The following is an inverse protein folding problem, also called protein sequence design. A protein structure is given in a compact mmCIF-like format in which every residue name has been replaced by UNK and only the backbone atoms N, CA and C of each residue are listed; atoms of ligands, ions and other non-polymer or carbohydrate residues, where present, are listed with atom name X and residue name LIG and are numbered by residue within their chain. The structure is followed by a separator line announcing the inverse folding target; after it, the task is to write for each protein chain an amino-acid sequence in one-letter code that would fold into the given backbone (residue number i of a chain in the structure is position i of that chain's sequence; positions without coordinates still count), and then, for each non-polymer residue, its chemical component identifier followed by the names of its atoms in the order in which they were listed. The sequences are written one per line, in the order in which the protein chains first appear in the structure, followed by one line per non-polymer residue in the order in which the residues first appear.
data_IF_623441065149
#
_entry.id   IF_623441065149
#
_cell.length_a   1.000
_cell.length_b   1.000
_cell.length_c   1.000
_cell.angle_alpha   90.00
_cell.angle_beta   90.00
_cell.angle_gamma   90.00
#
_symmetry.space_group_name_H-M   'P 1'
#
loop_
_entity.id
_entity.type
_entity.pdbx_description
1 polymer ?
#
# COMPACT_ATOMS: atom_id res chain seq x y z
N UNK A 1 -27.95 0.16 6.18
CA UNK A 1 -26.79 -0.34 7.28
C UNK A 1 -25.58 -0.76 6.62
N UNK A 2 -24.61 -0.60 5.92
CA UNK A 2 -23.86 -1.49 5.56
C UNK A 2 -23.33 -2.29 6.59
N UNK A 3 -22.95 -3.82 6.02
CA UNK A 3 -22.59 -4.71 6.80
C UNK A 3 -21.12 -4.50 6.73
N UNK A 4 -20.39 -3.73 7.59
CA UNK A 4 -18.79 -3.50 7.30
C UNK A 4 -17.93 -4.83 7.99
N UNK A 5 -17.10 -5.54 7.37
CA UNK A 5 -16.79 -6.89 7.66
C UNK A 5 -15.20 -6.60 7.82
N UNK A 6 -14.90 -7.03 8.72
CA UNK A 6 -13.50 -6.81 9.51
C UNK A 6 -12.45 -7.79 9.42
N UNK A 7 -11.43 -7.82 9.35
CA UNK A 7 -9.98 -8.83 9.46
C UNK A 7 -9.01 -8.72 10.09
N UNK A 8 -9.13 -9.12 11.32
CA UNK A 8 -7.13 -8.61 12.15
C UNK A 8 -6.78 -9.57 11.49
N UNK A 9 -5.17 -8.78 11.42
CA UNK A 9 -3.88 -9.49 11.07
C UNK A 9 -2.65 -8.69 12.18
N UNK A 10 -1.80 -9.87 12.85
CA UNK A 10 -0.73 -9.80 13.31
C UNK A 10 -0.06 -9.80 12.70
N UNK A 11 1.39 -9.37 12.66
CA UNK A 11 2.52 -9.23 11.86
C UNK A 11 3.61 -9.10 12.59
N UNK A 12 4.61 -9.75 12.23
CA UNK A 12 5.65 -9.38 13.03
C UNK A 12 7.09 -8.58 11.78
N UNK A 13 7.81 -7.55 11.75
CA UNK A 13 9.01 -6.62 11.26
C UNK A 13 8.84 -7.20 9.55
N UNK A 14 9.47 -8.18 9.45
CA UNK A 14 9.56 -9.36 8.01
C UNK A 14 7.92 -9.32 7.03
N UNK A 15 7.51 -9.74 7.68
CA UNK A 15 5.76 -9.60 7.41
C UNK A 15 5.26 -7.82 6.85
N UNK A 16 5.31 -7.03 8.07
CA UNK A 16 5.49 -5.94 7.76
C UNK A 16 5.79 -4.93 6.89
N UNK A 17 7.36 -5.41 6.42
CA UNK A 17 7.27 -4.72 5.54
C UNK A 17 7.67 -5.71 4.25
N UNK A 18 6.92 -6.83 3.81
CA UNK A 18 6.74 -7.45 2.50
C UNK A 18 5.34 -6.64 2.47
N UNK A 19 4.23 -6.72 3.21
CA UNK A 19 3.08 -5.78 3.33
C UNK A 19 2.95 -4.28 2.57
N UNK A 20 3.76 -3.65 3.53
CA UNK A 20 4.58 -2.01 2.93
C UNK A 20 4.41 -1.87 1.58
N UNK A 21 5.23 -3.06 1.33
CA UNK A 21 6.22 -3.04 -0.19
C UNK A 21 5.45 -3.36 -0.95
N UNK A 22 4.41 -4.42 -0.79
CA UNK A 22 3.65 -5.14 -1.98
C UNK A 22 2.65 -3.79 -2.38
N UNK A 23 2.10 -2.76 -0.97
CA UNK A 23 1.00 -2.15 -1.26
C UNK A 23 1.90 -0.59 -1.94
N UNK A 24 2.92 -0.44 -1.12
CA UNK A 24 4.02 0.83 -2.15
C UNK A 24 4.27 0.43 -3.94
N UNK A 25 4.34 -0.53 -4.40
CA UNK A 25 4.58 -0.93 -6.04
C UNK A 25 3.40 -1.05 -6.67
N UNK A 26 2.44 -2.11 -5.26
CA UNK A 26 1.23 -1.63 -6.28
C UNK A 26 0.49 0.18 -6.27
N UNK A 27 0.95 0.92 -5.51
CA UNK A 27 0.48 2.05 -5.90
C UNK A 27 1.03 3.12 -6.66
N UNK A 28 2.66 2.25 -7.19
CA UNK A 28 3.36 3.06 -8.52
C UNK A 28 3.22 1.78 -9.66
N UNK A 29 2.38 1.18 -9.81
CA UNK A 29 1.84 0.25 -10.82
C UNK A 29 0.43 1.23 -11.05
N UNK A 30 -0.47 1.36 -10.47
CA UNK A 30 -1.58 1.88 -10.29
C UNK A 30 -1.62 3.35 -10.88
N UNK A 31 -0.54 4.39 -9.84
CA UNK A 31 -0.55 5.79 -10.66
C UNK A 31 0.50 5.70 -12.24
N UNK A 32 0.67 4.23 -12.55
CA UNK A 32 1.58 4.70 -13.92
C UNK A 32 0.24 4.39 -14.71
N UNK A 33 -0.69 3.05 -14.97
CA UNK A 33 -2.16 3.10 -15.07
C UNK A 33 -2.59 4.02 -15.63
N UNK A 34 -3.39 5.12 -14.40
CA UNK A 34 -3.61 6.10 -14.42
C UNK A 34 -3.48 7.69 -14.88
N UNK A 35 -1.63 7.10 -15.33
CA UNK A 35 -1.10 8.59 -16.08
C UNK A 35 -1.10 8.35 -17.49
N UNK A 36 -1.01 6.87 -17.65
CA UNK A 36 -0.49 6.63 -19.44
C UNK A 36 -1.79 5.62 -20.05
N UNK A 37 -2.83 5.14 -19.37
CA UNK A 37 -4.10 4.84 -20.17
C UNK A 37 -4.39 5.83 -21.22
N UNK A 38 -4.61 4.87 -22.27
CA UNK A 38 -5.76 5.56 -23.14
C UNK A 38 -7.13 5.67 -23.51
N UNK A 39 -7.02 4.83 -22.01
CA UNK A 39 -8.77 4.15 -21.64
C UNK A 39 -9.06 5.19 -20.71
N UNK A 40 -10.21 5.99 -20.68
CA UNK A 40 -10.56 6.90 -19.87
C UNK A 40 -11.45 6.06 -18.37
N UNK A 41 -11.85 5.16 -18.17
CA UNK A 41 -13.04 3.92 -17.85
C UNK A 41 -11.36 3.30 -16.86
N UNK A 42 -10.35 2.73 -17.46
CA UNK A 42 -9.15 2.40 -16.73
C UNK A 42 -8.43 3.44 -15.60
N UNK A 43 -8.48 4.45 -16.98
CA UNK A 43 -7.71 5.63 -15.93
C UNK A 43 -8.12 5.93 -14.66
N UNK A 44 -9.44 5.87 -14.72
CA UNK A 44 -10.72 6.14 -13.27
C UNK A 44 -10.73 5.52 -12.18
N UNK A 45 -10.54 4.26 -12.96
CA UNK A 45 -10.49 3.11 -11.99
C UNK A 45 -8.98 2.79 -11.50
N UNK A 46 -8.66 2.79 -12.14
CA UNK A 46 -6.55 3.03 -11.31
C UNK A 46 -6.65 4.10 -10.73
N UNK A 47 -7.03 5.22 -10.93
CA UNK A 47 -7.01 6.05 -9.38
C UNK A 47 -7.62 5.79 -8.33
N UNK A 48 -9.01 5.01 -8.63
CA UNK A 48 -9.90 4.60 -7.59
C UNK A 48 -9.36 3.82 -6.64
N UNK A 49 -8.84 2.85 -7.00
CA UNK A 49 -8.33 1.93 -6.26
C UNK A 49 -6.44 2.28 -6.16
N UNK A 50 -6.08 3.23 -6.08
CA UNK A 50 -4.89 4.17 -5.91
C UNK A 50 -4.89 4.52 -4.42
N UNK A 51 -6.53 5.34 -4.39
CA UNK A 51 -6.64 5.87 -3.28
C UNK A 51 -6.96 4.80 -2.24
N UNK A 52 -7.82 3.47 -2.46
CA UNK A 52 -8.13 2.64 -1.78
C UNK A 52 -6.51 1.64 -1.00
N UNK A 53 -5.97 1.92 -1.63
CA UNK A 53 -4.17 0.94 -1.82
C UNK A 53 -3.62 2.08 -0.52
N UNK A 54 -3.59 2.89 -0.95
CA UNK A 54 -2.76 3.85 -0.41
C UNK A 54 -3.56 4.36 1.27
N UNK A 55 -4.73 4.22 1.20
CA UNK A 55 -5.40 4.80 2.68
C UNK A 55 -5.14 3.48 3.29
N UNK A 56 -4.93 2.07 3.30
CA UNK A 56 -4.37 0.89 3.33
C UNK A 56 -2.95 1.14 4.29
N UNK A 57 -2.08 1.43 3.10
CA UNK A 57 -0.69 1.70 3.18
C UNK A 57 -0.18 2.47 4.32
N UNK A 58 -1.05 3.84 4.28
CA UNK A 58 -0.76 4.96 5.42
C UNK A 58 -0.94 4.10 6.56
N UNK A 59 -2.41 3.50 6.82
CA UNK A 59 -2.96 2.51 8.10
C UNK A 59 -2.32 1.75 8.49
N UNK A 60 -1.31 0.76 7.73
CA UNK A 60 -0.13 -0.43 8.11
C UNK A 60 1.11 0.37 8.68
N UNK A 61 1.73 1.56 7.96
CA UNK A 61 2.63 2.10 8.28
C UNK A 61 2.57 3.03 9.57
N UNK A 62 1.16 3.98 10.11
CA UNK A 62 1.21 4.75 10.78
C UNK A 62 1.52 3.72 11.95
N UNK A 63 1.03 2.21 11.79
CA UNK A 63 1.32 1.24 13.07
C UNK A 63 2.62 0.65 12.85
N UNK A 64 3.35 0.18 11.68
CA UNK A 64 4.58 -0.36 11.42
C UNK A 64 5.57 0.78 12.08
N UNK A 65 6.02 1.84 11.52
CA UNK A 65 6.73 2.90 11.87
C UNK A 65 7.06 3.27 13.38
N UNK A 66 5.93 3.37 14.18
CA UNK A 66 6.53 3.27 15.55
C UNK A 66 6.77 1.90 16.31
N UNK A 67 6.63 0.77 15.75
CA UNK A 67 6.89 -0.46 16.25
C UNK A 67 7.66 -0.82 15.90
N UNK A 68 8.57 -0.84 14.70
CA UNK A 68 9.04 -0.90 14.09
C UNK A 68 10.42 -0.31 13.95
N UNK A 69 10.16 0.60 13.71
CA UNK A 69 11.07 1.77 12.89
C UNK A 69 11.13 2.14 11.64
N UNK A 70 11.63 3.41 11.38
CA UNK A 70 11.41 4.08 10.03
C UNK A 70 12.27 2.82 8.63
N UNK A 71 13.46 2.18 9.17
CA UNK A 71 14.01 1.72 8.07
C UNK A 71 12.62 -0.11 7.54
N UNK A 72 11.84 0.36 8.14
CA UNK A 72 10.18 -1.10 8.35
C UNK A 72 9.58 -0.43 6.16
N UNK A 73 9.95 1.28 5.84
CA UNK A 73 9.71 1.63 4.71
C UNK A 73 11.01 1.54 3.90
N UNK A 74 12.24 1.40 3.91
CA UNK A 74 13.00 1.05 3.14
C UNK A 74 13.00 0.04 2.62
N UNK A 75 12.54 0.45 1.56
CA UNK A 75 12.68 -0.96 0.07
C UNK A 75 13.68 -0.77 -0.62
N UNK A 76 14.69 -0.04 -0.84
CA UNK A 76 15.92 -0.06 -2.03
C UNK A 76 17.02 -1.33 -1.06
N UNK A 77 17.17 -1.90 -1.84
CA UNK A 77 18.40 -2.92 -1.66
C UNK A 77 19.47 -2.67 -1.01
N UNK A 78 19.78 -1.27 -1.21
CA UNK A 78 20.64 -0.83 -0.28
C UNK A 78 20.97 -1.25 1.71
N UNK A 79 21.67 -2.44 1.49
CA UNK A 79 22.27 -3.16 2.99
C UNK A 79 21.89 -2.58 3.72
N UNK A 80 20.99 -3.04 4.63
CA UNK A 80 21.19 -3.02 6.25
C UNK A 80 22.65 -4.28 6.70
#
# INVERSE_FOLDING_TARGET
MTAIREIEISAIDSEARIILESLHREMERLKAINANSDDEDEAADAGNDYLEVSSLYDKVKGVAVPTFGNQITNFSNEYI
#
